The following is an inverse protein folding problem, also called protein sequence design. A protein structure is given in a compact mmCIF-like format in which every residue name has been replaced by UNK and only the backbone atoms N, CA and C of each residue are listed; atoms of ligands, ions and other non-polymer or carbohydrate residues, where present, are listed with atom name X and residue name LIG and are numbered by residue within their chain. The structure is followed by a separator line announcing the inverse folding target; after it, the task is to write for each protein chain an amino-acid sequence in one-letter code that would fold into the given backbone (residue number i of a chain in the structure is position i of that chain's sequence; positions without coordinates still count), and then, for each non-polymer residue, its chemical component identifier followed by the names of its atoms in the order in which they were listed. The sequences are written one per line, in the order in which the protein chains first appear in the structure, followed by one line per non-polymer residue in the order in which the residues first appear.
data_IF_260295882315
#
_entry.id   IF_260295882315
#
_cell.length_a   1.000
_cell.length_b   1.000
_cell.length_c   1.000
_cell.angle_alpha   90.00
_cell.angle_beta   90.00
_cell.angle_gamma   90.00
#
_symmetry.space_group_name_H-M   'P 1'
#
loop_
_entity.id
_entity.type
_entity.pdbx_description
1 polymer ?
#
# COMPACT_ATOMS: atom_id res chain seq x y z
N UNK A 1 8.80 38.31 -17.47
CA UNK A 1 9.47 38.06 -16.81
C UNK A 1 9.45 36.54 -16.43
N UNK A 2 10.33 36.10 -17.21
CA UNK A 2 10.35 34.31 -16.96
C UNK A 2 11.02 34.21 -15.65
N UNK A 3 9.66 33.11 -14.81
CA UNK A 3 9.91 32.70 -13.27
C UNK A 3 11.09 32.64 -12.63
N UNK A 4 11.64 32.71 -12.19
CA UNK A 4 13.24 32.13 -11.22
C UNK A 4 12.95 31.11 -10.69
N UNK A 5 14.10 30.27 -11.69
CA UNK A 5 13.98 28.81 -11.98
C UNK A 5 14.34 28.20 -9.89
N UNK A 6 13.65 27.19 -9.86
CA UNK A 6 13.37 26.81 -8.74
C UNK A 6 14.82 26.36 -7.92
N UNK A 7 15.33 26.82 -6.99
CA UNK A 7 16.57 26.57 -5.97
C UNK A 7 16.51 26.41 -4.60
N UNK A 8 17.08 26.48 -3.66
CA UNK A 8 16.99 26.08 -2.52
C UNK A 8 16.49 27.66 -1.73
N UNK A 9 16.77 28.55 -2.16
CA UNK A 9 16.50 29.80 -1.78
C UNK A 9 15.06 30.29 -2.07
N UNK A 10 14.20 29.62 -3.22
CA UNK A 10 13.20 29.89 -3.58
C UNK A 10 11.66 29.19 -2.89
N UNK A 11 11.90 28.12 -2.35
CA UNK A 11 11.44 26.89 -1.81
C UNK A 11 11.14 27.45 -0.69
N UNK A 12 9.95 26.69 -0.45
CA UNK A 12 8.81 27.24 0.94
C UNK A 12 9.92 26.56 2.44
N UNK A 13 10.15 27.87 3.52
CA UNK A 13 10.55 27.59 4.28
C UNK A 13 10.06 26.10 5.21
N UNK A 14 8.90 25.89 5.16
CA UNK A 14 7.93 24.86 6.06
C UNK A 14 9.08 23.55 5.39
N UNK A 15 9.74 23.39 4.38
CA UNK A 15 9.89 22.44 3.17
C UNK A 15 12.05 22.05 3.70
N UNK A 16 12.38 23.43 4.21
CA UNK A 16 13.79 23.54 4.68
C UNK A 16 13.74 22.93 5.95
N UNK A 17 12.82 23.31 6.99
CA UNK A 17 13.17 23.13 8.42
C UNK A 17 11.90 22.05 8.85
N UNK A 18 11.41 20.91 7.65
CA UNK A 18 10.90 19.94 8.17
C UNK A 18 12.23 18.79 8.07
N UNK A 19 11.91 18.31 9.20
CA UNK A 19 12.97 16.72 8.97
C UNK A 19 12.36 15.21 9.22
N UNK A 20 12.85 13.85 9.06
CA UNK A 20 12.08 12.84 8.19
C UNK A 20 13.42 12.00 8.59
N UNK A 21 13.61 11.83 10.48
CA UNK A 21 14.47 10.74 10.73
C UNK A 21 14.88 9.79 10.01
N UNK A 22 13.75 8.99 9.76
CA UNK A 22 13.27 7.40 9.29
C UNK A 22 13.96 7.05 8.21
N UNK A 23 14.08 8.31 7.22
CA UNK A 23 14.82 8.20 6.07
C UNK A 23 16.12 9.38 5.29
N UNK A 24 16.54 9.33 6.78
CA UNK A 24 17.39 10.76 6.35
C UNK A 24 19.46 10.17 6.85
N UNK A 25 19.87 10.83 7.46
CA UNK A 25 21.65 10.73 7.39
C UNK A 25 21.96 9.03 7.55
N UNK A 26 21.64 8.70 8.44
CA UNK A 26 21.52 7.23 8.63
C UNK A 26 21.10 6.13 7.71
N UNK A 27 20.43 6.44 6.93
CA UNK A 27 19.57 5.65 6.14
C UNK A 27 20.31 5.54 4.76
N UNK A 28 20.58 6.86 3.99
CA UNK A 28 21.26 7.48 3.36
C UNK A 28 22.87 6.59 3.59
N UNK A 29 23.54 6.75 4.35
CA UNK A 29 24.95 6.46 4.97
C UNK A 29 25.01 4.45 4.62
N UNK A 30 23.58 4.07 5.07
CA UNK A 30 23.27 2.77 5.12
C UNK A 30 23.03 1.97 3.84
N UNK A 31 22.37 3.15 2.76
CA UNK A 31 22.30 2.94 1.26
C UNK A 31 23.85 2.86 0.67
N UNK A 32 24.62 3.62 0.66
CA UNK A 32 25.80 3.53 0.53
C UNK A 32 26.58 2.36 0.56
N UNK A 33 26.46 2.16 1.88
CA UNK A 33 27.13 0.75 2.54
C UNK A 33 26.99 -0.33 1.90
N UNK A 34 25.75 -0.53 1.54
CA UNK A 34 24.90 -1.52 0.71
C UNK A 34 25.11 -1.07 -0.92
N UNK A 35 25.06 -0.12 -1.52
CA UNK A 35 26.40 -0.17 -3.08
C UNK A 35 27.20 -0.52 -2.90
N UNK A 36 27.90 -0.15 -2.15
CA UNK A 36 29.87 -0.67 -1.54
C UNK A 36 30.30 -2.22 -1.89
N UNK A 37 28.54 -2.82 -1.55
CA UNK A 37 28.55 -4.46 -1.33
C UNK A 37 28.32 -5.07 0.10
N UNK A 38 28.43 -4.24 0.55
CA UNK A 38 28.35 -4.40 2.22
C UNK A 38 26.62 -5.14 2.35
N UNK A 39 27.01 -6.29 3.62
CA UNK A 39 25.52 -6.90 3.68
C UNK A 39 24.80 -5.72 4.67
N UNK A 40 23.60 -5.07 4.47
CA UNK A 40 23.03 -3.72 5.22
C UNK A 40 21.47 -4.92 5.48
N UNK A 41 21.26 -4.63 6.64
CA UNK A 41 19.60 -4.93 7.40
C UNK A 41 19.18 -3.98 8.04
N UNK A 42 17.88 -3.71 7.17
CA UNK A 42 16.90 -2.09 7.24
C UNK A 42 16.49 -2.53 8.56
N UNK A 43 16.32 -1.88 9.15
CA UNK A 43 15.15 -1.91 10.56
C UNK A 43 14.48 -1.29 10.71
N UNK A 44 14.75 0.46 10.35
CA UNK A 44 14.67 1.79 10.08
C UNK A 44 13.31 1.91 9.56
N UNK A 45 12.30 1.37 9.15
CA UNK A 45 11.33 1.42 8.70
C UNK A 45 10.48 0.26 9.06
N UNK A 46 8.93 -0.16 9.40
CA UNK A 46 7.85 -1.16 9.80
C UNK A 46 7.72 -1.66 8.11
N UNK A 47 8.77 -1.96 7.81
CA UNK A 47 8.22 -2.93 6.58
C UNK A 47 9.08 -4.34 6.35
N UNK A 48 7.89 -4.93 6.96
CA UNK A 48 8.06 -6.64 7.21
C UNK A 48 8.26 -7.21 6.04
N UNK A 49 7.44 -7.16 5.05
CA UNK A 49 7.69 -7.51 3.53
C UNK A 49 9.32 -7.68 3.01
N UNK A 50 10.24 -6.41 3.25
CA UNK A 50 11.82 -6.30 3.08
C UNK A 50 12.49 -7.56 3.99
N UNK A 51 11.59 -7.74 5.38
CA UNK A 51 12.61 -8.60 5.93
C UNK A 51 11.88 -10.12 6.03
N UNK A 52 11.47 -10.40 4.86
CA UNK A 52 10.84 -11.81 4.58
C UNK A 52 9.55 -12.46 4.93
N UNK A 53 8.51 -11.65 5.68
CA UNK A 53 7.08 -12.04 5.29
C UNK A 53 6.42 -12.25 4.11
N UNK A 54 5.94 -13.25 4.02
CA UNK A 54 5.52 -13.57 2.62
C UNK A 54 3.79 -12.86 2.75
N UNK A 55 3.15 -12.26 1.79
CA UNK A 55 2.32 -11.94 1.35
C UNK A 55 1.05 -12.74 1.40
N UNK A 56 0.11 -12.04 2.10
CA UNK A 56 -1.48 -12.58 2.75
C UNK A 56 -2.22 -13.36 1.16
N UNK A 57 -2.42 -14.75 0.93
CA UNK A 57 -2.54 -14.64 -0.44
C UNK A 57 -4.13 -14.16 -0.43
N UNK A 58 -4.80 -14.25 0.17
CA UNK A 58 -6.25 -14.10 -0.56
C UNK A 58 -6.48 -12.73 -0.74
N UNK A 59 -5.41 -11.50 0.01
CA UNK A 59 -6.00 -10.02 -0.50
C UNK A 59 -4.86 -10.35 -1.86
N UNK A 60 -4.03 -10.62 -1.94
CA UNK A 60 -3.32 -10.90 -3.01
C UNK A 60 -4.03 -11.53 -4.18
N UNK A 61 -4.99 -12.22 -4.21
CA UNK A 61 -5.96 -13.34 -5.46
C UNK A 61 -6.98 -11.63 -5.52
N UNK A 62 -7.43 -11.27 -4.40
CA UNK A 62 -8.57 -10.14 -4.76
C UNK A 62 -8.11 -9.21 -5.44
N UNK A 63 -6.95 -8.19 -4.94
CA UNK A 63 -6.06 -7.29 -5.85
C UNK A 63 -5.81 -7.48 -7.05
N UNK A 64 -5.69 -8.78 -7.71
CA UNK A 64 -5.18 -9.24 -8.87
C UNK A 64 -6.43 -9.28 -9.56
N UNK A 65 -7.65 -9.69 -9.37
CA UNK A 65 -9.00 -9.61 -10.03
C UNK A 65 -9.41 -8.46 -10.38
N UNK A 66 -9.18 -7.48 -9.53
CA UNK A 66 -9.94 -6.11 -9.32
C UNK A 66 -8.62 -5.61 -10.55
N UNK A 67 -7.80 -5.76 -10.47
CA UNK A 67 -6.83 -4.94 -11.19
C UNK A 67 -6.75 -5.42 -13.18
N UNK A 68 -7.14 -6.71 -12.98
CA UNK A 68 -7.53 -7.50 -14.39
C UNK A 68 -8.95 -8.25 -14.10
N UNK A 69 -9.62 -7.50 -13.97
CA UNK A 69 -11.36 -7.93 -14.41
C UNK A 69 -11.68 -8.61 -15.53
N UNK A 70 -11.13 -8.17 -16.91
CA UNK A 70 -11.02 -9.55 -18.22
C UNK A 70 -10.70 -11.14 -17.10
N UNK A 71 -10.23 -11.55 -16.26
CA UNK A 71 -9.75 -12.79 -15.83
C UNK A 71 -11.49 -13.36 -15.26
N UNK A 72 -12.15 -12.69 -15.12
CA UNK A 72 -13.57 -12.84 -14.42
C UNK A 72 -14.44 -13.78 -15.65
N UNK A 73 -13.86 -13.50 -16.70
CA UNK A 73 -15.17 -14.15 -17.84
C UNK A 73 -14.03 -15.15 -18.34
N UNK A 74 -12.72 -15.83 -18.04
CA UNK A 74 -11.80 -16.75 -18.24
C UNK A 74 -12.55 -18.18 -17.76
N UNK A 75 -12.97 -19.11 -18.31
CA UNK A 75 -13.62 -19.90 -17.62
C UNK A 75 -13.01 -21.07 -17.06
N UNK A 76 -11.55 -20.81 -17.34
CA UNK A 76 -10.46 -21.68 -16.00
C UNK A 76 -10.33 -20.94 -14.94
N UNK A 77 -10.67 -19.91 -14.83
CA UNK A 77 -10.76 -19.13 -13.49
C UNK A 77 -10.55 -19.25 -12.18
N UNK A 78 -11.21 -20.55 -12.30
CA UNK A 78 -12.31 -21.11 -10.90
C UNK A 78 -11.03 -22.09 -10.62
N UNK A 79 -10.30 -22.69 -11.62
CA UNK A 79 -9.07 -23.49 -11.66
C UNK A 79 -7.74 -22.62 -10.82
N UNK A 80 -8.13 -21.33 -10.90
CA UNK A 80 -6.32 -20.80 -10.23
C UNK A 80 -6.94 -19.66 -9.29
N UNK A 81 -7.90 -19.42 -9.25
CA UNK A 81 -9.10 -18.13 -7.78
C UNK A 81 -10.01 -19.36 -7.21
N UNK A 82 -9.71 -19.05 -5.93
CA UNK A 82 -11.10 -19.68 -4.84
C UNK A 82 -11.71 -19.20 -4.66
N UNK A 83 -13.51 -19.84 -5.00
CA UNK A 83 -14.28 -19.09 -4.76
C UNK A 83 -14.80 -17.38 -4.06
N UNK A 84 -14.06 -17.75 -3.10
CA UNK A 84 -14.40 -16.98 -1.98
C UNK A 84 -13.56 -15.37 -2.56
N UNK A 85 -12.58 -15.59 -3.00
CA UNK A 85 -11.27 -14.75 -3.66
C UNK A 85 -12.28 -13.98 -4.74
N UNK A 86 -13.08 -14.87 -5.66
CA UNK A 86 -13.60 -14.24 -6.96
C UNK A 86 -14.96 -13.51 -6.36
N UNK A 87 -15.80 -14.26 -5.48
CA UNK A 87 -16.77 -13.37 -4.85
C UNK A 87 -16.17 -12.14 -4.18
N UNK A 88 -15.71 -12.17 -3.50
CA UNK A 88 -14.75 -10.55 -3.29
C UNK A 88 -14.41 -9.70 -4.38
N UNK A 89 -14.00 -10.10 -5.15
CA UNK A 89 -13.76 -9.15 -6.31
C UNK A 89 -14.50 -8.62 -7.04
N UNK A 90 -15.59 -9.71 -7.57
CA UNK A 90 -17.01 -9.12 -8.13
C UNK A 90 -17.89 -7.98 -7.22
N UNK A 91 -17.80 -8.51 -5.85
CA UNK A 91 -18.49 -7.16 -4.91
C UNK A 91 -17.60 -6.17 -5.16
N UNK A 92 -16.25 -5.85 -4.81
CA UNK A 92 -15.51 -4.77 -4.94
C UNK A 92 -15.85 -3.65 -6.23
N UNK A 93 -15.87 -4.70 -7.72
CA UNK A 93 -15.62 -3.76 -8.60
C UNK A 93 -17.40 -3.65 -9.20
N UNK A 94 -18.50 -4.22 -7.89
CA UNK A 94 -19.91 -3.62 -8.44
C UNK A 94 -20.02 -2.09 -7.26
N UNK A 95 -18.99 -1.86 -6.09
CA UNK A 95 -18.88 -0.65 -5.64
C UNK A 95 -18.34 0.45 -6.15
N UNK A 96 -18.57 0.72 -7.59
CA UNK A 96 -17.70 1.68 -8.27
C UNK A 96 -17.93 3.11 -8.08
N UNK A 97 -18.53 3.45 -7.00
CA UNK A 97 -19.16 4.91 -6.83
C UNK A 97 -18.14 5.16 -5.18
N UNK A 98 -16.73 5.99 -5.46
CA UNK A 98 -16.21 6.60 -4.76
C UNK A 98 -15.89 6.02 -3.52
N UNK A 99 -15.80 4.85 -3.32
CA UNK A 99 -15.37 3.72 -2.24
C UNK A 99 -16.23 3.99 -0.86
N UNK A 100 -17.51 4.72 -0.68
CA UNK A 100 -18.21 3.97 -0.29
C UNK A 100 -18.88 2.97 0.83
N UNK A 101 -18.47 2.21 -0.37
CA UNK A 101 -19.22 0.58 0.36
C UNK A 101 -18.03 0.15 1.00
N UNK A 102 -16.36 0.55 0.63
CA UNK A 102 -15.37 -0.23 1.44
C UNK A 102 -15.47 0.45 2.45
N UNK A 103 -15.86 1.91 3.10
CA UNK A 103 -15.86 2.46 4.49
C UNK A 103 -17.15 2.07 5.15
N UNK A 104 -18.02 1.68 4.83
CA UNK A 104 -19.04 0.30 5.45
C UNK A 104 -18.55 -1.02 5.99
N UNK A 105 -17.61 -1.16 5.30
CA UNK A 105 -17.35 -2.92 5.80
C UNK A 105 -15.98 -2.66 6.65
N UNK A 106 -15.36 -1.82 6.34
CA UNK A 106 -14.59 -1.37 7.95
C UNK A 106 -15.22 -1.01 9.05
N UNK A 107 -16.08 -0.26 8.54
CA UNK A 107 -17.04 0.32 10.08
C UNK A 107 -17.91 -1.17 10.48
N UNK A 108 -18.22 -2.15 9.86
CA UNK A 108 -18.79 -3.04 9.86
C UNK A 108 -18.10 -4.44 10.67
N UNK A 109 -16.54 -3.71 10.34
CA UNK A 109 -15.34 -4.71 10.96
C UNK A 109 -15.16 -4.62 12.59
N UNK A 110 -15.35 -2.75 12.81
CA UNK A 110 -14.64 -2.32 13.43
C UNK A 110 -15.79 -2.74 14.72
N UNK A 111 -16.89 -2.35 14.42
CA UNK A 111 -18.18 -3.11 15.10
C UNK A 111 -18.18 -4.44 15.67
N UNK A 112 -17.62 -5.50 14.74
CA UNK A 112 -17.36 -6.89 15.34
C UNK A 112 -16.34 -7.30 15.88
N UNK A 113 -15.14 -5.90 16.26
CA UNK A 113 -14.46 -6.65 16.58
C UNK A 113 -14.28 -6.21 18.16
N UNK A 114 -15.22 -4.94 17.76
CA UNK A 114 -15.03 -4.28 19.06
C UNK A 114 -16.20 -4.60 20.25
N UNK A 115 -17.40 -4.72 19.55
CA UNK A 115 -18.61 -4.63 19.98
C UNK A 115 -19.48 -4.13 20.51
N UNK A 116 -18.89 -3.12 20.24
CA UNK A 116 -20.38 -1.60 20.43
C UNK A 116 -20.21 -0.93 18.73
N UNK A 117 -21.90 -0.35 19.08
CA UNK A 117 -22.39 0.23 17.63
C UNK A 117 -21.75 1.20 16.69
N UNK A 118 -21.38 1.06 15.81
CA UNK A 118 -20.83 2.27 14.89
C UNK A 118 -21.77 3.48 15.48
N UNK A 119 -20.49 4.68 15.36
CA UNK A 119 -21.08 6.26 15.11
C UNK A 119 -21.45 6.74 14.64
#
# INVERSE_FOLDING_TARGET
MQPKPLDYDSINENVKKVAYAVRDELYLRASELQKEGKKIIFTNVGNPHALGQKPLIFPRQVVALCQAPFLLDDPNMGLIFPADAIARSKHYLSMTSGGLGIRKEVAEFIERRDGYPRC
#
